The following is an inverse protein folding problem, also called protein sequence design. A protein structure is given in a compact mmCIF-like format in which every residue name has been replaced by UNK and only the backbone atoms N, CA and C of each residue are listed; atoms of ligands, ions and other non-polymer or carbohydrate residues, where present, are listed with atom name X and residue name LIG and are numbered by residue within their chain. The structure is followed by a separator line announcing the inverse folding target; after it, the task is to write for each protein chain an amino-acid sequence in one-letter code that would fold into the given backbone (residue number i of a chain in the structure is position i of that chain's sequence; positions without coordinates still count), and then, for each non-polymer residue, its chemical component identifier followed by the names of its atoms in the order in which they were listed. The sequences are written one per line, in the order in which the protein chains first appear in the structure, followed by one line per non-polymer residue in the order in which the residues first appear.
data_IF_872920414760
#
_entry.id   IF_872920414760
#
_cell.length_a   1.000
_cell.length_b   1.000
_cell.length_c   1.000
_cell.angle_alpha   90.00
_cell.angle_beta   90.00
_cell.angle_gamma   90.00
#
_symmetry.space_group_name_H-M   'P 1'
#
loop_
_entity.id
_entity.type
_entity.pdbx_description
1 polymer ?
#
# COMPACT_ATOMS: atom_id res chain seq x y z
N UNK A 1 11.84 0.12 -7.34
CA UNK A 1 11.18 0.60 -6.39
C UNK A 1 10.14 1.83 -6.18
N UNK A 2 9.04 1.94 -6.09
CA UNK A 2 8.44 3.23 -5.90
C UNK A 2 7.92 3.55 -4.31
N UNK A 3 8.15 4.47 -4.01
CA UNK A 3 7.20 5.43 -2.53
C UNK A 3 6.05 5.27 -2.61
N UNK A 4 5.03 4.37 -1.37
CA UNK A 4 3.90 4.34 -1.56
C UNK A 4 2.97 5.62 -0.47
N UNK A 5 3.63 5.80 0.86
CA UNK A 5 3.41 6.15 2.03
C UNK A 5 5.34 6.77 2.94
N UNK A 6 4.71 8.08 3.25
CA UNK A 6 6.04 8.77 3.84
C UNK A 6 4.94 9.03 5.25
N UNK A 7 5.14 9.02 6.25
CA UNK A 7 4.84 9.23 8.00
C UNK A 7 5.58 9.31 8.93
N UNK A 8 5.69 9.92 10.00
CA UNK A 8 6.25 9.75 11.46
C UNK A 8 5.46 8.49 12.19
N UNK A 9 6.35 8.13 12.84
CA UNK A 9 6.26 6.79 13.57
C UNK A 9 4.78 6.69 14.43
N UNK A 10 5.00 7.95 15.32
CA UNK A 10 3.48 7.65 15.49
C UNK A 10 2.59 8.24 15.10
N UNK A 11 2.19 8.62 13.91
CA UNK A 11 1.07 8.16 13.31
C UNK A 11 0.93 7.14 12.31
N UNK A 12 2.05 6.77 12.30
CA UNK A 12 2.31 5.36 11.11
C UNK A 12 1.60 4.04 12.08
N UNK A 13 2.13 3.83 13.12
CA UNK A 13 1.73 2.92 14.76
C UNK A 13 0.54 3.51 15.23
N UNK A 14 0.38 4.39 15.74
CA UNK A 14 -0.87 4.44 16.54
C UNK A 14 -1.77 5.45 15.55
N UNK A 15 -2.83 5.67 16.32
CA UNK A 15 -4.24 6.50 15.37
C UNK A 15 -4.00 7.64 14.74
N UNK A 16 -4.46 7.51 13.37
CA UNK A 16 -5.69 6.15 12.98
C UNK A 16 -4.50 5.28 12.18
N UNK A 17 -3.00 5.04 12.24
CA UNK A 17 -2.64 4.58 11.39
C UNK A 17 -2.23 4.57 9.87
N UNK A 18 -1.24 3.55 8.88
CA UNK A 18 -1.45 3.87 7.62
C UNK A 18 -2.42 4.45 6.92
N UNK A 19 -2.37 5.00 5.96
CA UNK A 19 -3.43 5.72 5.20
C UNK A 19 -3.23 4.78 3.91
N UNK A 20 -1.91 4.69 3.17
CA UNK A 20 -2.01 3.56 2.46
C UNK A 20 -1.73 2.04 2.22
N UNK A 21 -3.62 1.54 1.21
CA UNK A 21 -3.85 -0.11 1.71
C UNK A 21 -3.12 -0.76 1.62
N UNK A 22 -1.85 -0.90 0.98
CA UNK A 22 -0.43 -1.88 1.34
C UNK A 22 -0.12 -1.94 2.47
N UNK A 23 0.03 -0.22 2.84
CA UNK A 23 0.80 -0.15 4.26
C UNK A 23 0.09 -0.86 5.59
N UNK A 24 -1.23 -0.72 5.31
CA UNK A 24 -2.22 -1.55 6.38
C UNK A 24 -2.13 -2.70 5.80
N UNK A 25 -2.10 -3.26 4.79
CA UNK A 25 -2.10 -4.76 4.74
C UNK A 25 -0.54 -5.23 5.40
N UNK A 26 0.41 -4.27 5.11
CA UNK A 26 1.82 -5.27 5.32
C UNK A 26 1.50 -5.19 7.31
N UNK A 27 1.04 -3.87 7.73
CA UNK A 27 0.35 -4.38 9.53
C UNK A 27 -0.10 -4.86 9.41
N UNK A 28 -1.15 -5.52 9.16
CA UNK A 28 -1.78 -6.75 9.22
C UNK A 28 -1.62 -7.61 9.14
N UNK A 29 -0.83 -7.96 8.37
CA UNK A 29 -0.17 -9.27 8.22
C UNK A 29 0.98 -9.96 9.18
N UNK A 30 1.42 -8.63 10.34
CA UNK A 30 1.88 -9.46 10.85
C UNK A 30 1.06 -10.42 12.21
N UNK A 31 2.20 -11.32 12.85
CA UNK A 31 1.38 -12.42 13.64
C UNK A 31 0.99 -11.29 15.02
N UNK A 32 1.23 -10.16 15.60
CA UNK A 32 0.52 -9.28 16.82
C UNK A 32 -0.37 -9.03 16.35
N UNK A 33 -1.21 -8.81 14.72
CA UNK A 33 -2.24 -8.18 14.41
C UNK A 33 -3.37 -9.21 14.40
N UNK A 34 -3.91 -9.16 12.78
CA UNK A 34 -5.29 -9.88 12.07
C UNK A 34 -4.40 -10.79 11.88
N UNK A 35 -3.23 -11.30 11.55
CA UNK A 35 -2.16 -12.02 10.74
C UNK A 35 -2.63 -12.30 9.59
N UNK A 36 -3.17 -11.46 8.93
CA UNK A 36 -4.16 -11.83 7.30
C UNK A 36 -3.42 -10.84 6.25
N UNK A 37 -2.60 -12.21 5.33
CA UNK A 37 -1.65 -11.77 4.09
C UNK A 37 -2.31 -10.84 3.39
N UNK A 38 -1.60 -10.24 2.78
CA UNK A 38 -2.23 -9.65 1.29
C UNK A 38 -1.96 -10.89 0.27
N UNK A 39 -3.22 -10.84 -0.14
CA UNK A 39 -3.67 -12.06 -1.36
C UNK A 39 -2.64 -11.60 -2.94
N UNK A 40 -2.11 -12.82 -3.34
CA UNK A 40 -1.69 -12.81 -4.67
C UNK A 40 -0.09 -12.33 -4.71
N UNK A 41 0.49 -11.82 -5.67
CA UNK A 41 2.27 -11.76 -5.53
C UNK A 41 2.39 -10.27 -6.28
N UNK A 42 3.39 -9.68 -5.64
CA UNK A 42 3.99 -8.26 -6.32
C UNK A 42 4.08 -8.56 -7.72
N UNK A 43 4.08 -7.33 -8.83
CA UNK A 43 4.55 -7.83 -10.13
C UNK A 43 6.02 -7.67 -10.38
N UNK A 44 6.96 -8.61 -10.92
CA UNK A 44 7.69 -8.62 -11.72
C UNK A 44 8.15 -6.93 -11.71
N UNK A 45 9.63 -6.88 -11.26
CA UNK A 45 10.33 -5.39 -11.38
C UNK A 45 10.38 -4.85 -12.59
N UNK A 46 10.75 -5.82 -14.04
CA UNK A 46 10.93 -5.55 -15.01
C UNK A 46 9.53 -5.29 -15.77
N UNK A 47 8.22 -5.20 -15.40
CA UNK A 47 6.96 -5.14 -15.94
C UNK A 47 5.89 -4.70 -14.71
N UNK A 48 6.41 -3.57 -14.43
CA UNK A 48 5.57 -2.33 -13.27
C UNK A 48 4.39 -1.99 -14.21
N UNK A 49 3.31 -2.30 -13.98
CA UNK A 49 2.36 -1.42 -14.46
C UNK A 49 2.62 -0.20 -14.55
N UNK A 50 1.98 0.63 -15.54
CA UNK A 50 1.87 2.20 -15.67
C UNK A 50 1.23 2.95 -14.40
N UNK A 51 0.00 2.22 -13.90
CA UNK A 51 -0.48 3.02 -12.62
C UNK A 51 0.14 2.46 -11.68
N UNK A 52 -1.08 2.06 -10.51
CA UNK A 52 -0.35 1.66 -9.11
C UNK A 52 -0.27 0.48 -9.03
N UNK A 53 1.06 0.03 -8.75
CA UNK A 53 1.55 -1.10 -8.43
C UNK A 53 1.15 -2.17 -7.76
N UNK A 54 0.32 -1.68 -6.45
CA UNK A 54 -0.53 -2.27 -5.89
C UNK A 54 -1.95 -2.24 -6.59
N UNK A 55 -2.30 -1.82 -7.34
CA UNK A 55 -3.66 -1.85 -7.96
C UNK A 55 -4.32 -3.29 -7.80
N UNK A 56 -3.98 -4.52 -8.55
CA UNK A 56 -4.10 -5.71 -8.58
C UNK A 56 -4.45 -6.48 -7.44
N UNK A 57 -3.85 -6.02 -6.09
CA UNK A 57 -4.00 -6.69 -4.55
C UNK A 57 -4.53 -5.80 -3.75
N UNK A 58 -5.11 -4.52 -4.38
CA UNK A 58 -5.72 -3.24 -3.15
C UNK A 58 -7.06 -3.74 -3.38
N UNK A 59 -7.96 -4.29 -2.11
CA UNK A 59 -9.09 -4.24 -1.81
C UNK A 59 -10.34 -3.07 -2.56
N UNK A 60 -9.50 -1.57 -2.43
CA UNK A 60 -10.04 -0.31 -2.81
C UNK A 60 -9.52 0.30 -3.99
N UNK A 61 -8.96 -0.53 -4.95
CA UNK A 61 -8.61 -0.11 -6.78
C UNK A 61 -9.71 0.77 -6.87
N UNK A 62 -9.47 1.37 -8.11
CA UNK A 62 -10.64 2.20 -8.81
C UNK A 62 -9.45 2.93 -9.39
N UNK A 63 -10.60 3.34 -10.49
CA UNK A 63 -10.05 4.03 -11.99
C UNK A 63 -9.05 4.84 -11.65
N UNK A 64 -8.43 5.75 -10.70
CA UNK A 64 -7.88 6.92 -10.51
C UNK A 64 -6.40 5.77 -10.13
N UNK A 65 -6.33 4.06 -9.69
CA UNK A 65 -5.08 3.49 -9.67
C UNK A 65 -4.73 2.88 -10.88
N UNK A 66 -5.25 3.31 -12.12
CA UNK A 66 -4.71 3.14 -13.45
C UNK A 66 -3.23 4.34 -13.81
N UNK A 67 -3.59 5.40 -13.39
CA UNK A 67 -2.43 6.49 -13.14
C UNK A 67 -1.68 6.32 -11.61
N UNK A 68 -0.37 6.65 -12.09
CA UNK A 68 0.54 6.56 -10.74
C UNK A 68 0.14 7.78 -10.00
N UNK A 69 -0.06 7.46 -9.31
CA UNK A 69 -0.65 8.36 -8.04
C UNK A 69 0.63 9.31 -7.71
N UNK A 70 -0.01 10.59 -7.69
CA UNK A 70 1.25 11.46 -6.99
C UNK A 70 1.22 11.60 -5.36
N UNK A 71 2.41 11.52 -4.69
CA UNK A 71 2.49 11.49 -3.29
C UNK A 71 2.53 13.08 -3.02
N UNK A 72 0.96 13.35 -2.38
CA UNK A 72 0.49 14.10 -1.49
C UNK A 72 0.32 13.77 -0.24
N UNK A 73 0.83 14.43 0.86
CA UNK A 73 0.25 14.69 2.26
C UNK A 73 1.39 13.50 2.89
N UNK A 74 2.18 13.06 2.03
CA UNK A 74 2.76 11.76 2.13
C UNK A 74 2.13 10.44 1.33
N UNK A 75 1.21 10.36 1.00
CA UNK A 75 0.43 9.05 0.39
C UNK A 75 0.18 9.55 -1.46
#
# INVERSE_FOLDING_TARGET
SRIVEIADAPAFFGGPGPRHPYARGLLNALPDRDFAPIPGMPPELGALPTGCAFAGRCDRADAACGQLPRLLDGV
#
